data_IF_055746127477
#
_entry.id   IF_055746127477
#
_cell.length_a   1.000
_cell.length_b   1.000
_cell.length_c   1.000
_cell.angle_alpha   90.00
_cell.angle_beta   90.00
_cell.angle_gamma   90.00
#
_symmetry.space_group_name_H-M   'P 1'
#
loop_
_entity.id
_entity.type
_entity.pdbx_description
1 polymer ?
#
# COMPACT_ATOMS: atom_id res chain seq x y z
N UNK A 1 -2.70 0.18 -18.30
CA UNK A 1 -3.93 0.00 -17.55
C UNK A 1 -3.18 -1.61 -16.65
N UNK A 2 -3.60 -1.28 -15.48
CA UNK A 2 -3.42 -2.53 -14.99
C UNK A 2 -4.90 -3.20 -14.36
N UNK A 3 -4.16 -4.75 -14.63
CA UNK A 3 -5.55 -5.39 -13.50
C UNK A 3 -5.02 -5.50 -12.45
N UNK A 4 -3.73 -6.17 -11.64
CA UNK A 4 -3.32 -6.32 -10.57
C UNK A 4 -1.90 -6.51 -10.91
N UNK A 5 -1.16 -5.87 -9.10
CA UNK A 5 0.33 -6.32 -9.18
C UNK A 5 0.50 -7.22 -8.30
N UNK A 6 1.77 -7.55 -7.80
CA UNK A 6 2.05 -8.65 -7.39
C UNK A 6 3.54 -8.29 -6.51
N UNK A 7 4.08 -8.32 -5.10
CA UNK A 7 5.34 -8.23 -4.77
C UNK A 7 5.52 -9.29 -3.27
N UNK A 8 6.62 -9.43 -3.13
CA UNK A 8 7.01 -10.27 -2.58
C UNK A 8 7.99 -10.20 -1.34
N UNK A 9 7.24 -10.35 -0.29
CA UNK A 9 7.33 -10.20 1.13
C UNK A 9 8.01 -11.31 2.11
N UNK A 10 9.27 -11.28 3.42
CA UNK A 10 9.87 -12.03 4.16
C UNK A 10 8.50 -12.19 4.92
N UNK A 11 7.69 -11.80 5.49
CA UNK A 11 6.68 -11.95 6.61
C UNK A 11 5.20 -11.74 6.06
N UNK A 12 4.19 -12.75 5.97
CA UNK A 12 3.19 -11.95 4.81
C UNK A 12 2.54 -11.83 6.20
N UNK A 13 2.33 -12.02 7.86
CA UNK A 13 1.57 -11.46 9.11
C UNK A 13 1.74 -10.27 9.46
N UNK A 14 2.99 -10.41 9.68
CA UNK A 14 3.33 -8.08 9.53
C UNK A 14 3.01 -7.59 7.85
N UNK A 15 2.75 -8.30 7.10
CA UNK A 15 2.35 -7.38 5.97
C UNK A 15 0.89 -7.28 6.19
N UNK A 16 0.56 -8.37 6.67
CA UNK A 16 -1.38 -8.17 7.00
C UNK A 16 -1.46 -7.07 7.86
N UNK A 17 -0.86 -6.88 9.04
CA UNK A 17 -0.70 -6.19 9.99
C UNK A 17 -0.55 -4.55 9.61
N UNK A 18 0.26 -4.59 8.44
CA UNK A 18 -0.18 -2.77 7.98
C UNK A 18 -0.61 -2.96 7.39
N UNK A 19 -1.05 -3.97 5.79
CA UNK A 19 -1.47 -3.50 4.84
C UNK A 19 -3.74 -3.28 5.34
N UNK A 20 -3.74 -3.86 6.39
CA UNK A 20 -5.05 -4.10 6.74
C UNK A 20 -4.97 -2.31 7.67
N UNK A 21 -4.27 -1.75 8.31
CA UNK A 21 -4.22 -0.33 8.66
C UNK A 21 -4.35 0.08 7.78
N UNK A 22 -3.66 0.48 6.95
CA UNK A 22 -3.07 1.28 5.87
C UNK A 22 -4.17 1.80 5.02
N UNK A 23 -4.50 0.37 4.06
CA UNK A 23 -5.27 0.44 3.42
C UNK A 23 -7.10 0.50 3.96
N UNK A 24 -7.27 0.02 4.96
CA UNK A 24 -8.74 0.87 5.37
C UNK A 24 -9.27 2.26 5.13
N UNK A 25 -7.92 3.07 5.47
CA UNK A 25 -8.61 4.38 5.52
C UNK A 25 -9.07 4.55 3.82
N UNK A 26 -8.48 4.06 2.76
CA UNK A 26 -9.00 4.23 1.56
C UNK A 26 -10.13 3.36 1.08
N UNK A 27 -10.48 2.71 1.57
CA UNK A 27 -12.19 1.66 1.62
C UNK A 27 -11.31 0.48 1.28
N UNK A 28 -10.11 0.05 1.41
CA UNK A 28 -9.47 -1.22 0.46
C UNK A 28 -9.84 -2.31 1.70
N UNK A 29 -9.89 -3.89 1.31
CA UNK A 29 -9.64 -4.77 2.48
C UNK A 29 -9.02 -6.26 2.01
N UNK A 30 -8.29 -6.69 2.94
CA UNK A 30 -7.92 -8.50 2.09
C UNK A 30 -9.26 -9.16 1.95
N UNK A 31 -9.51 -9.63 0.55
CA UNK A 31 -10.85 -9.75 0.13
C UNK A 31 -9.97 -11.76 -0.59
N UNK A 32 -8.62 -11.67 -0.42
CA UNK A 32 -7.99 -13.17 -0.38
C UNK A 32 -6.62 -13.61 0.11
N UNK A 33 -7.33 -14.12 1.03
CA UNK A 33 -5.94 -14.88 2.31
C UNK A 33 -6.17 -16.42 1.94
N UNK A 34 -4.33 -16.85 2.37
CA UNK A 34 -4.03 -18.12 2.33
C UNK A 34 -3.04 -17.99 2.60
N UNK A 35 -2.45 -19.21 3.40
CA UNK A 35 -0.63 -19.00 4.10
C UNK A 35 0.19 -18.42 3.07
N UNK A 36 0.67 -17.41 3.03
CA UNK A 36 2.03 -16.93 2.52
C UNK A 36 1.07 -16.38 1.13
N UNK A 37 -0.01 -16.15 1.30
CA UNK A 37 -0.63 -14.76 0.21
C UNK A 37 -1.91 -14.45 0.81
N UNK A 38 -1.95 -13.16 0.78
CA UNK A 38 -2.83 -12.12 0.48
C UNK A 38 -3.10 -11.32 -0.81
N UNK A 39 -4.64 -10.86 -0.71
CA UNK A 39 -5.36 -10.24 -1.89
C UNK A 39 -5.73 -9.24 -1.60
N UNK A 40 -5.35 -7.59 -1.66
CA UNK A 40 -6.33 -6.99 -1.37
C UNK A 40 -6.70 -5.94 -2.73
N UNK A 41 -8.10 -5.12 -2.11
CA UNK A 41 -8.58 -4.38 -3.10
C UNK A 41 -10.16 -4.05 -2.34
N UNK A 42 -10.87 -3.30 -3.43
CA UNK A 42 -11.93 -2.79 -3.11
C UNK A 42 -12.97 -3.25 -3.36
N UNK A 43 -13.14 -3.85 -4.48
CA UNK A 43 -14.46 -4.88 -4.93
C UNK A 43 -13.44 -6.44 -5.67
N UNK A 44 -12.25 -6.37 -6.21
CA UNK A 44 -11.65 -7.36 -6.83
C UNK A 44 -10.56 -6.98 -6.13
N UNK A 45 -9.47 -8.36 -6.10
CA UNK A 45 -7.66 -8.21 -5.70
C UNK A 45 -7.49 -7.08 -6.94
N UNK A 46 -6.46 -6.38 -6.51
CA UNK A 46 -5.69 -5.34 -7.23
C UNK A 46 -3.95 -5.41 -6.63
N UNK A 47 -3.85 -5.81 -5.26
CA UNK A 47 -2.58 -6.32 -5.10
C UNK A 47 -2.49 -7.46 -4.26
N UNK A 48 -1.89 -8.53 -4.46
CA UNK A 48 -0.89 -9.14 -4.13
C UNK A 48 0.12 -9.07 -3.57
N UNK A 49 0.14 -9.78 -1.80
CA UNK A 49 1.37 -10.20 -1.18
C UNK A 49 1.78 -11.11 -0.73
N UNK A 50 2.80 -11.55 -1.07
CA UNK A 50 3.32 -13.27 -1.31
C UNK A 50 4.28 -12.85 -0.80
N UNK A 51 4.36 -14.21 0.56
CA UNK A 51 5.90 -14.53 0.78
C UNK A 51 6.89 -15.33 -0.07
N UNK A 52 7.99 -14.76 0.05
CA UNK A 52 9.07 -15.38 -0.88
C UNK A 52 10.13 -15.58 -0.48
N UNK A 53 11.17 -16.46 -0.94
CA UNK A 53 12.25 -16.75 -0.75
C UNK A 53 13.07 -15.79 -0.94
N UNK A 54 12.79 -14.68 -1.86
CA UNK A 54 13.81 -13.88 -2.32
C UNK A 54 12.52 -12.47 -2.48
N UNK A 55 12.22 -11.76 -1.25
CA UNK A 55 11.40 -10.96 -1.22
C UNK A 55 11.82 -9.55 -2.16
N UNK A 56 10.98 -8.48 -2.25
CA UNK A 56 11.58 -7.39 -2.68
C UNK A 56 12.75 -6.56 -1.87
N UNK A 57 13.47 -6.05 -2.00
CA UNK A 57 14.56 -5.77 -1.38
C UNK A 57 14.14 -4.24 -0.59
N UNK A 58 14.49 -4.21 0.44
CA UNK A 58 13.94 -2.42 0.60
C UNK A 58 14.93 -1.44 0.59
N UNK A 59 14.51 -1.48 -0.61
CA UNK A 59 15.90 -0.54 -1.41
C UNK A 59 15.06 1.13 -2.22
N UNK A 60 15.36 1.91 -1.58
CA UNK A 60 14.49 3.10 -2.19
C UNK A 60 15.10 3.74 -3.65
N UNK A 61 16.51 3.18 -3.97
CA UNK A 61 16.79 3.94 -5.37
C UNK A 61 16.25 2.42 -6.03
N UNK A 62 15.55 1.80 -5.88
CA UNK A 62 15.24 0.67 -6.64
C UNK A 62 14.61 1.20 -7.94
N UNK A 63 13.54 1.97 -8.02
CA UNK A 63 12.62 2.87 -8.38
C UNK A 63 11.66 2.18 -8.72
N UNK A 64 11.11 1.15 -7.78
CA UNK A 64 9.47 0.79 -7.13
C UNK A 64 8.77 1.38 -6.55
N UNK A 65 7.76 1.69 -7.29
CA UNK A 65 6.84 2.82 -6.81
C UNK A 65 5.44 2.40 -7.51
N UNK A 66 4.58 2.16 -6.60
CA UNK A 66 3.29 1.90 -7.10
C UNK A 66 2.29 3.16 -5.80
N UNK A 67 1.06 3.16 -6.66
CA UNK A 67 0.36 4.47 -5.74
C UNK A 67 -1.21 3.52 -5.37
N UNK A 68 -2.08 3.80 -4.29
CA UNK A 68 -3.55 3.29 -4.25
C UNK A 68 -4.47 4.82 -4.27
N UNK A 69 -5.57 4.76 -5.09
CA UNK A 69 -6.21 5.90 -5.27
C UNK A 69 -6.83 6.08 -3.85
N UNK A 70 -6.95 7.06 -3.63
CA UNK A 70 -7.55 7.92 -2.59
C UNK A 70 -8.79 8.40 -2.85
N UNK A 71 -10.10 8.40 -2.24
CA UNK A 71 -11.38 8.87 -2.50
C UNK A 71 -11.24 10.32 -2.04
N UNK A 72 -10.58 10.62 -1.30
CA UNK A 72 -10.53 12.34 -0.51
C UNK A 72 -8.77 12.43 -0.04
N UNK A 73 -8.76 14.00 0.03
CA UNK A 73 -7.85 14.15 0.89
C UNK A 73 -7.80 13.58 1.80
N UNK A 74 -8.54 13.59 2.69
CA UNK A 74 -8.84 13.19 4.57
C UNK A 74 -8.41 11.83 4.35
N UNK A 75 -8.76 10.70 3.38
CA UNK A 75 -8.39 9.37 3.00
C UNK A 75 -6.44 9.32 2.90
N UNK A 76 -5.96 10.17 2.00
CA UNK A 76 -4.83 10.39 1.92
C UNK A 76 -3.92 10.64 3.76
N UNK A 77 -4.43 11.56 4.20
CA UNK A 77 -4.11 11.85 5.62
C UNK A 77 -4.30 10.68 6.71
N UNK A 78 -5.33 10.06 6.66
CA UNK A 78 -5.65 8.89 7.22
C UNK A 78 -4.54 7.60 6.66
N UNK A 79 -4.81 7.14 5.80
CA UNK A 79 -3.71 6.21 5.05
C UNK A 79 -2.52 6.43 5.73
N UNK A 80 -1.72 7.72 5.71
CA UNK A 80 -0.31 7.89 6.24
C UNK A 80 -0.28 8.09 7.76
N UNK A 81 -0.93 8.80 8.54
CA UNK A 81 -1.16 8.62 9.68
C UNK A 81 -1.07 6.48 10.37
N UNK A 82 -2.26 6.44 9.52
CA UNK A 82 -2.41 4.81 10.06
C UNK A 82 -1.39 3.58 9.54
N UNK A 83 -0.48 4.14 8.63
CA UNK A 83 0.43 3.07 7.90
C UNK A 83 1.85 3.62 8.73
N UNK A 84 1.74 4.60 9.80
CA UNK A 84 2.90 4.99 10.46
C UNK A 84 2.61 4.39 11.75
N UNK A 85 1.33 4.18 12.38
CA UNK A 85 1.46 3.44 13.43
C UNK A 85 1.12 2.15 13.10
N UNK A 86 1.08 1.49 12.34
CA UNK A 86 1.08 0.08 11.73
C UNK A 86 2.94 -0.09 11.38
N UNK A 87 3.86 0.46 11.87
CA UNK A 87 5.06 0.47 11.70
C UNK A 87 6.32 0.94 10.36
N UNK A 88 5.10 1.52 9.52
CA UNK A 88 5.67 2.27 8.26
C UNK A 88 6.89 3.15 8.51
N UNK A 89 7.42 3.51 8.04
CA UNK A 89 8.60 4.79 7.37
C UNK A 89 7.87 6.16 6.87
N UNK A 90 7.96 7.08 7.60
CA UNK A 90 7.59 8.27 6.79
C UNK A 90 8.60 8.47 5.19
N UNK A 91 8.07 8.67 4.26
CA UNK A 91 8.99 9.27 2.99
C UNK A 91 7.93 10.27 2.26
N UNK A 92 7.42 11.40 3.21
CA UNK A 92 6.65 12.18 2.19
C UNK A 92 5.45 12.64 3.29
N UNK A 93 5.57 13.57 3.90
CA UNK A 93 4.31 13.91 4.81
C UNK A 93 2.94 14.04 3.45
N UNK A 94 1.53 13.86 3.88
CA UNK A 94 0.50 14.62 2.90
C UNK A 94 0.69 15.75 2.84
N UNK A 95 0.43 16.17 1.44
CA UNK A 95 0.45 17.42 0.52
C UNK A 95 0.34 17.50 -0.79
N UNK A 96 0.30 19.12 -1.26
CA UNK A 96 0.22 18.87 -2.38
C UNK A 96 1.37 18.86 -2.93
N UNK A 97 1.66 18.20 -4.09
CA UNK A 97 2.85 17.67 -4.91
C UNK A 97 2.75 18.46 -6.45
N UNK A 98 2.86 19.72 -6.52
CA UNK A 98 3.06 20.68 -7.34
C UNK A 98 3.76 20.18 -8.64
N UNK A 99 4.61 19.15 -8.56
CA UNK A 99 5.45 18.57 -9.91
C UNK A 99 4.53 17.24 -10.54
N UNK A 100 3.34 17.19 -9.83
CA UNK A 100 2.42 16.75 -10.39
C UNK A 100 0.92 16.84 -11.20
N UNK A 101 0.85 18.12 -10.63
CA UNK A 101 0.04 19.13 -11.05
C UNK A 101 -0.68 19.54 -9.79
N UNK A 102 -1.43 20.79 -9.86
CA UNK A 102 -1.94 21.82 -9.15
C UNK A 102 -2.84 21.03 -7.82
N UNK A 103 -3.39 19.99 -8.24
CA UNK A 103 -4.90 19.40 -7.13
C UNK A 103 -4.06 18.21 -6.85
N UNK A 104 -3.16 17.66 -7.30
CA UNK A 104 -2.49 16.32 -6.76
C UNK A 104 -2.10 16.44 -4.99
N UNK A 105 -2.62 15.78 -4.79
CA UNK A 105 -2.54 15.50 -2.66
C UNK A 105 -2.13 13.67 -2.85
N UNK A 106 -1.53 13.54 -2.04
CA UNK A 106 -0.57 12.60 -1.90
C UNK A 106 0.52 12.75 -0.49
#
# INVERSE_FOLDING_TARGET
>A
MLDHISIGVRDCDASKRFYDAALEPLGYSCLSQSPGSLGYGAKTVELWVNEAGRPVPADADSGLHFCFAAPTRAGVDAFHAAALLAGGKDNGRPGLRAAYGDNYYA
#
